data_IF_353958375978
#
_entry.id   IF_353958375978
#
_cell.length_a   1.000
_cell.length_b   1.000
_cell.length_c   1.000
_cell.angle_alpha   90.00
_cell.angle_beta   90.00
_cell.angle_gamma   90.00
#
_symmetry.space_group_name_H-M   'P 1'
#
loop_
_entity.id
_entity.type
_entity.pdbx_description
1 polymer ?
#
# COMPACT_ATOMS: atom_id res chain seq x y z
N UNK A 1 -123.39 -39.50 13.47
CA UNK A 1 -122.57 -41.01 13.63
C UNK A 1 -121.89 -40.40 12.68
N UNK A 2 -120.47 -39.88 12.95
CA UNK A 2 -118.84 -40.25 12.43
C UNK A 2 -119.34 -39.79 10.56
N UNK A 3 -117.71 -39.29 10.28
CA UNK A 3 -116.32 -39.06 11.09
C UNK A 3 -115.75 -37.89 9.72
N UNK A 4 -114.97 -36.73 10.96
CA UNK A 4 -113.84 -36.47 10.02
C UNK A 4 -113.25 -36.22 8.66
N UNK A 5 -112.49 -35.22 8.23
CA UNK A 5 -111.78 -34.97 7.07
C UNK A 5 -110.70 -32.92 7.78
N UNK A 6 -110.63 -32.76 8.56
CA UNK A 6 -110.24 -31.70 8.37
C UNK A 6 -108.98 -31.72 8.99
N UNK A 7 -107.61 -31.02 7.92
CA UNK A 7 -106.27 -31.55 7.61
C UNK A 7 -105.71 -30.50 8.38
N UNK A 8 -105.32 -30.62 9.64
CA UNK A 8 -103.97 -30.01 10.39
C UNK A 8 -102.85 -29.62 9.79
N UNK A 9 -102.78 -28.40 9.56
CA UNK A 9 -101.04 -28.16 8.75
C UNK A 9 -100.20 -27.30 10.20
N UNK A 10 -99.23 -27.90 10.63
CA UNK A 10 -98.18 -27.71 11.38
C UNK A 10 -96.88 -28.25 10.56
N UNK A 11 -96.14 -26.96 10.37
CA UNK A 11 -94.79 -26.43 10.39
C UNK A 11 -93.49 -27.68 10.78
N UNK A 12 -92.91 -28.06 9.83
CA UNK A 12 -91.65 -29.00 10.20
C UNK A 12 -90.49 -27.38 10.41
N UNK A 13 -90.62 -27.56 11.62
CA UNK A 13 -89.15 -26.15 11.60
C UNK A 13 -87.90 -26.57 10.99
N UNK A 14 -87.80 -25.83 9.80
CA UNK A 14 -86.85 -25.50 9.21
C UNK A 14 -84.87 -25.41 10.08
N UNK A 15 -84.05 -26.68 10.44
CA UNK A 15 -83.08 -26.71 10.78
C UNK A 15 -81.96 -25.72 10.25
N UNK A 16 -81.81 -24.49 10.62
CA UNK A 16 -81.30 -23.38 10.36
C UNK A 16 -79.27 -24.11 10.23
N UNK A 17 -79.26 -25.07 11.41
CA UNK A 17 -77.84 -24.88 11.90
C UNK A 17 -77.47 -25.95 10.78
N UNK A 18 -78.06 -26.30 9.75
CA UNK A 18 -77.51 -27.51 8.81
C UNK A 18 -77.38 -27.00 7.18
N UNK A 19 -77.77 -25.85 7.46
CA UNK A 19 -77.53 -25.01 5.91
C UNK A 19 -76.61 -24.31 6.36
N UNK A 20 -76.34 -23.49 7.31
CA UNK A 20 -75.39 -22.77 8.00
C UNK A 20 -73.32 -23.84 7.89
N UNK A 21 -73.58 -24.89 7.93
CA UNK A 21 -72.86 -25.99 8.02
C UNK A 21 -72.19 -26.54 7.10
N UNK A 22 -73.54 -26.97 6.23
CA UNK A 22 -73.02 -27.45 4.49
C UNK A 22 -72.15 -25.89 4.04
N UNK A 23 -73.03 -24.65 3.96
CA UNK A 23 -72.14 -23.18 3.83
C UNK A 23 -70.77 -23.17 3.92
N UNK A 24 -70.96 -23.55 5.13
CA UNK A 24 -69.66 -22.92 5.82
C UNK A 24 -68.49 -24.40 5.71
N UNK A 25 -69.00 -25.44 5.22
CA UNK A 25 -67.94 -26.72 4.59
C UNK A 25 -67.81 -26.35 2.77
N UNK A 26 -68.85 -25.70 2.73
CA UNK A 26 -68.73 -25.53 0.76
C UNK A 26 -67.72 -23.78 0.99
N UNK A 27 -67.38 -22.95 1.26
CA UNK A 27 -66.61 -21.90 1.60
C UNK A 27 -65.50 -22.37 1.98
N UNK A 28 -64.72 -22.96 3.27
CA UNK A 28 -63.57 -23.94 3.05
C UNK A 28 -63.36 -24.40 2.19
N UNK A 29 -63.97 -25.62 1.67
CA UNK A 29 -63.52 -26.59 0.42
C UNK A 29 -63.42 -25.42 -1.13
N UNK A 30 -63.68 -24.31 -1.36
CA UNK A 30 -63.61 -23.26 -2.15
C UNK A 30 -62.75 -22.26 -1.88
N UNK A 31 -62.40 -21.82 -0.91
CA UNK A 31 -61.02 -21.17 -0.01
C UNK A 31 -59.51 -22.24 -0.08
N UNK A 32 -59.88 -23.62 0.07
CA UNK A 32 -58.86 -24.11 -0.35
C UNK A 32 -58.54 -24.84 -1.52
N UNK A 33 -59.46 -24.84 -2.66
CA UNK A 33 -59.43 -24.96 -4.13
C UNK A 33 -58.86 -23.73 -4.23
N UNK A 34 -59.05 -22.39 -4.12
CA UNK A 34 -58.48 -21.12 -4.53
C UNK A 34 -57.17 -21.23 -4.02
N UNK A 35 -56.51 -21.96 -2.36
CA UNK A 35 -55.38 -21.76 -2.14
C UNK A 35 -54.51 -22.43 -3.18
N UNK A 36 -54.97 -23.77 -3.77
CA UNK A 36 -54.10 -24.35 -4.09
C UNK A 36 -53.76 -24.70 -5.42
N UNK A 37 -55.04 -23.77 -6.29
CA UNK A 37 -55.37 -23.47 -7.36
C UNK A 37 -54.17 -21.83 -7.65
N UNK A 38 -54.58 -21.33 -6.72
CA UNK A 38 -53.65 -19.82 -6.16
C UNK A 38 -51.69 -20.38 -5.73
N UNK A 39 -51.38 -21.38 -5.06
CA UNK A 39 -50.39 -21.70 -4.95
C UNK A 39 -49.91 -22.63 -5.84
N UNK A 40 -50.32 -23.14 -7.10
CA UNK A 40 -50.13 -24.18 -7.81
C UNK A 40 -50.08 -23.39 -9.59
N UNK A 41 -50.43 -21.94 -8.90
CA UNK A 41 -49.97 -21.14 -10.19
C UNK A 41 -49.20 -20.65 -10.09
N UNK A 42 -48.37 -20.33 -9.10
CA UNK A 42 -46.52 -20.49 -9.44
C UNK A 42 -46.45 -21.52 -10.43
N UNK A 43 -46.53 -21.49 -11.76
CA UNK A 43 -46.16 -21.87 -12.99
C UNK A 43 -44.90 -21.01 -13.16
N UNK A 44 -43.78 -21.57 -11.99
CA UNK A 44 -42.32 -21.07 -13.13
C UNK A 44 -42.29 -21.38 -14.50
N UNK A 45 -42.62 -20.19 -14.90
CA UNK A 45 -42.43 -19.75 -16.29
C UNK A 45 -41.22 -19.40 -16.43
N UNK A 46 -40.25 -20.52 -16.41
CA UNK A 46 -38.88 -19.39 -17.22
C UNK A 46 -38.76 -19.60 -18.62
N UNK A 47 -39.77 -18.69 -19.08
CA UNK A 47 -39.23 -18.51 -20.55
C UNK A 47 -40.26 -17.07 -20.53
N UNK A 48 -39.53 -16.25 -20.25
CA UNK A 48 -39.75 -14.84 -21.16
C UNK A 48 -39.82 -14.96 -22.70
N UNK A 49 -39.93 -14.86 -23.29
CA UNK A 49 -39.67 -14.42 -25.00
C UNK A 49 -39.89 -12.60 -25.15
N UNK A 50 -38.89 -12.66 -25.45
CA UNK A 50 -38.69 -11.01 -25.74
C UNK A 50 -38.18 -11.16 -27.16
N UNK A 51 -39.62 -10.18 -28.15
CA UNK A 51 -38.51 -9.94 -29.39
C UNK A 51 -37.24 -9.38 -29.66
N UNK A 52 -36.43 -9.85 -30.64
CA UNK A 52 -35.29 -9.15 -31.01
C UNK A 52 -35.56 -7.80 -31.98
N UNK A 53 -35.32 -6.35 -31.20
CA UNK A 53 -35.03 -5.36 -31.75
C UNK A 53 -34.23 -4.07 -30.64
N UNK A 54 -33.29 -4.34 -30.37
CA UNK A 54 -32.28 -3.44 -29.74
C UNK A 54 -32.70 -3.04 -28.30
N UNK A 55 -32.29 -3.75 -27.38
CA UNK A 55 -32.39 -3.38 -25.99
C UNK A 55 -31.23 -4.19 -24.91
N UNK A 56 -30.57 -2.86 -24.32
CA UNK A 56 -30.10 -2.87 -22.94
C UNK A 56 -31.05 -4.39 -22.26
N UNK A 57 -29.68 -5.36 -21.60
CA UNK A 57 -30.09 -6.29 -20.69
C UNK A 57 -29.54 -6.02 -19.17
N UNK A 58 -30.53 -5.74 -18.12
CA UNK A 58 -30.13 -6.26 -16.94
C UNK A 58 -30.31 -7.44 -16.52
N UNK A 59 -28.98 -8.16 -15.91
CA UNK A 59 -28.42 -9.35 -15.55
C UNK A 59 -28.41 -9.44 -13.94
N UNK A 60 -28.56 -10.51 -13.10
CA UNK A 60 -28.23 -10.75 -11.85
C UNK A 60 -27.08 -12.00 -12.14
N UNK A 61 -26.06 -11.84 -10.80
CA UNK A 61 -25.28 -12.62 -10.81
C UNK A 61 -24.42 -14.46 -10.72
N UNK A 62 -26.24 -14.50 -10.94
CA UNK A 62 -26.44 -16.36 -10.70
C UNK A 62 -26.33 -16.46 -12.55
N UNK A 63 -26.03 -16.03 -13.29
CA UNK A 63 -26.65 -16.39 -14.80
C UNK A 63 -24.79 -16.53 -15.17
N UNK A 64 -24.08 -15.88 -14.45
CA UNK A 64 -22.91 -16.18 -14.71
C UNK A 64 -21.79 -17.78 -15.26
N UNK A 65 -22.88 -18.93 -15.12
CA UNK A 65 -21.81 -19.37 -16.06
C UNK A 65 -21.71 -19.26 -17.54
N UNK A 66 -22.05 -18.65 -18.09
CA UNK A 66 -21.82 -18.14 -19.42
C UNK A 66 -20.40 -17.29 -19.96
N UNK A 67 -20.12 -16.70 -18.86
CA UNK A 67 -18.54 -16.17 -19.05
C UNK A 67 -17.19 -16.67 -18.12
N UNK A 68 -16.53 -16.36 -19.32
CA UNK A 68 -15.28 -17.23 -19.04
C UNK A 68 -13.99 -15.96 -18.79
N UNK A 69 -13.53 -15.62 -17.64
CA UNK A 69 -12.21 -14.41 -17.60
C UNK A 69 -11.20 -14.92 -17.73
N UNK A 70 -10.17 -14.16 -18.89
CA UNK A 70 -8.94 -14.91 -18.84
C UNK A 70 -7.80 -13.43 -18.60
N UNK A 71 -6.71 -13.62 -17.88
CA UNK A 71 -5.86 -12.49 -17.70
C UNK A 71 -4.75 -12.64 -18.12
N UNK A 72 -3.83 -12.42 -18.70
CA UNK A 72 -2.47 -12.27 -19.49
C UNK A 72 -1.45 -12.71 -18.34
N UNK A 73 -0.85 -13.53 -18.12
CA UNK A 73 0.30 -14.15 -17.52
C UNK A 73 1.45 -14.23 -18.27
N UNK A 74 2.42 -13.61 -18.33
CA UNK A 74 3.86 -13.30 -18.90
C UNK A 74 3.02 -13.59 -20.83
N UNK A 75 3.78 -15.00 -21.08
CA UNK A 75 3.51 -14.86 -22.66
C UNK A 75 1.80 -15.67 -22.63
N UNK A 76 1.33 -16.30 -21.84
CA UNK A 76 -0.08 -16.68 -22.43
C UNK A 76 -1.47 -16.14 -21.55
N UNK A 77 -2.32 -16.82 -21.04
CA UNK A 77 -3.79 -16.04 -20.33
C UNK A 77 -4.24 -17.02 -19.81
N UNK A 78 -4.33 -16.55 -18.27
CA UNK A 78 -4.86 -17.53 -16.97
C UNK A 78 -6.19 -17.51 -17.20
N UNK A 79 -7.18 -18.40 -17.05
CA UNK A 79 -8.89 -18.54 -16.62
C UNK A 79 -8.92 -17.96 -15.07
N UNK A 80 -9.81 -16.88 -14.23
CA UNK A 80 -9.90 -16.25 -13.64
C UNK A 80 -11.33 -16.56 -13.36
N UNK A 81 -11.59 -16.85 -11.76
CA UNK A 81 -13.18 -16.74 -11.57
C UNK A 81 -13.91 -15.33 -11.37
N UNK A 82 -13.10 -14.60 -10.81
CA UNK A 82 -13.32 -13.09 -11.42
C UNK A 82 -12.85 -12.30 -12.22
N UNK A 83 -13.57 -11.11 -12.65
CA UNK A 83 -12.83 -9.45 -13.37
C UNK A 83 -11.93 -9.04 -12.87
N UNK A 84 -10.72 -9.30 -13.35
CA UNK A 84 -9.82 -8.20 -12.33
C UNK A 84 -10.34 -6.80 -12.13
N UNK A 85 -10.29 -6.20 -11.02
CA UNK A 85 -10.29 -4.97 -10.48
C UNK A 85 -9.72 -3.68 -10.68
N UNK A 86 -8.53 -4.17 -11.28
CA UNK A 86 -7.36 -3.14 -11.19
C UNK A 86 -6.08 -3.92 -11.85
N UNK A 87 -5.08 -3.48 -12.55
CA UNK A 87 -4.01 -3.47 -12.87
C UNK A 87 -3.91 -4.35 -14.70
N UNK A 88 -5.23 -4.44 -15.22
CA UNK A 88 -5.23 -5.34 -16.39
C UNK A 88 -6.50 -3.73 -17.31
N UNK A 89 -6.51 -3.96 -18.30
CA UNK A 89 -7.20 -3.36 -19.28
C UNK A 89 -7.97 -4.86 -20.27
N UNK A 90 -9.14 -4.05 -20.70
CA UNK A 90 -9.74 -5.12 -21.12
C UNK A 90 -9.26 -4.73 -22.40
N UNK A 91 -9.35 -6.15 -23.10
CA UNK A 91 -8.95 -6.43 -24.63
C UNK A 91 -10.13 -6.87 -25.42
N UNK A 92 -10.62 -5.95 -26.18
CA UNK A 92 -12.17 -6.04 -26.85
C UNK A 92 -11.56 -7.14 -28.22
N UNK A 93 -10.25 -6.82 -28.96
CA UNK A 93 -9.84 -8.21 -29.67
C UNK A 93 -10.08 -9.39 -29.72
N UNK A 94 -9.23 -9.27 -28.61
CA UNK A 94 -9.12 -11.05 -27.89
C UNK A 94 -10.19 -11.61 -27.40
N UNK A 95 -11.41 -10.78 -26.86
CA UNK A 95 -12.97 -10.95 -26.10
C UNK A 95 -13.99 -11.79 -27.35
N UNK A 96 -14.17 -12.43 -27.09
CA UNK A 96 -15.24 -13.04 -28.27
C UNK A 96 -16.41 -13.78 -27.66
N UNK A 97 -17.32 -14.26 -28.24
CA UNK A 97 -18.59 -15.04 -27.41
C UNK A 97 -18.87 -15.92 -28.63
N UNK A 98 -19.55 -16.91 -28.05
CA UNK A 98 -19.50 -18.38 -29.36
C UNK A 98 -20.92 -19.00 -28.65
N UNK A 99 -21.73 -19.46 -29.72
CA UNK A 99 -22.81 -20.88 -29.58
C UNK A 99 -22.66 -21.56 -29.77
N UNK A 100 -22.50 -22.83 -28.88
CA UNK A 100 -21.65 -24.42 -29.16
C UNK A 100 -20.40 -23.93 -29.37
N UNK A 101 -20.11 -24.81 -30.55
CA UNK A 101 -18.51 -24.20 -31.02
C UNK A 101 -18.06 -23.01 -32.35
N UNK A 102 -19.35 -22.19 -32.61
CA UNK A 102 -19.49 -21.79 -33.56
C UNK A 102 -19.29 -20.27 -33.02
N UNK A 103 -17.87 -19.18 -33.23
CA UNK A 103 -17.66 -17.81 -33.09
C UNK A 103 -19.02 -16.94 -33.18
N UNK A 104 -19.54 -16.14 -32.34
CA UNK A 104 -20.48 -15.04 -33.10
C UNK A 104 -19.92 -13.68 -33.14
N UNK A 105 -20.60 -13.00 -34.10
CA UNK A 105 -20.31 -11.52 -34.48
C UNK A 105 -20.64 -10.15 -33.43
N UNK A 106 -19.98 -10.48 -32.08
CA UNK A 106 -20.82 -9.73 -30.93
C UNK A 106 -19.42 -8.68 -30.52
N UNK A 107 -20.07 -7.39 -30.21
CA UNK A 107 -19.22 -6.50 -29.74
C UNK A 107 -19.60 -6.13 -28.39
N UNK A 108 -17.92 -6.44 -27.63
CA UNK A 108 -17.77 -6.62 -26.48
C UNK A 108 -17.06 -5.37 -25.56
N UNK A 109 -17.97 -4.99 -25.06
CA UNK A 109 -17.00 -3.49 -24.17
C UNK A 109 -17.23 -3.91 -22.47
N UNK A 110 -16.24 -3.77 -22.17
CA UNK A 110 -16.07 -3.62 -20.38
C UNK A 110 -15.39 -2.50 -19.91
N UNK A 111 -15.92 -1.35 -19.14
CA UNK A 111 -15.53 -0.20 -18.34
C UNK A 111 -15.02 -1.02 -16.96
N UNK A 112 -13.43 -0.02 -17.11
CA UNK A 112 -12.92 -0.82 -15.72
C UNK A 112 -13.26 -0.07 -14.43
N UNK A 113 -13.89 1.50 -15.06
CA UNK A 113 -14.42 2.68 -13.96
C UNK A 113 -15.66 2.05 -13.48
N UNK A 114 -16.63 1.69 -14.04
CA UNK A 114 -18.13 1.58 -13.77
C UNK A 114 -18.46 0.29 -13.53
N UNK A 115 -17.56 -0.69 -14.02
CA UNK A 115 -17.24 -2.60 -14.17
C UNK A 115 -18.52 -2.96 -15.01
N UNK A 116 -18.90 -1.89 -15.58
CA UNK A 116 -19.74 -2.38 -16.68
C UNK A 116 -19.33 -3.20 -18.21
N UNK A 117 -20.11 -4.71 -18.25
CA UNK A 117 -20.38 -5.07 -19.49
C UNK A 117 -21.23 -4.79 -20.20
N UNK A 118 -20.95 -4.72 -21.46
CA UNK A 118 -21.95 -4.70 -22.58
C UNK A 118 -21.69 -5.42 -23.63
N UNK A 119 -22.34 -6.11 -24.10
CA UNK A 119 -22.81 -7.30 -25.54
C UNK A 119 -23.94 -6.86 -26.55
N UNK A 120 -23.27 -6.67 -27.59
CA UNK A 120 -24.35 -6.39 -28.52
C UNK A 120 -23.91 -6.69 -30.09
N UNK A 121 -24.73 -7.42 -30.93
CA UNK A 121 -26.01 -7.27 -30.57
C UNK A 121 -26.21 -9.18 -29.87
N UNK A 122 -26.87 -8.94 -28.58
CA UNK A 122 -27.65 -10.36 -28.11
C UNK A 122 -28.92 -11.13 -28.64
N UNK A 123 -28.23 -11.96 -29.63
CA UNK A 123 -29.42 -12.28 -30.75
C UNK A 123 -29.74 -13.49 -30.28
N UNK A 124 -29.39 -13.91 -29.82
CA UNK A 124 -29.66 -16.18 -29.10
C UNK A 124 -29.25 -16.48 -28.07
N UNK A 125 -30.45 -17.10 -27.18
CA UNK A 125 -30.13 -18.18 -25.92
C UNK A 125 -28.81 -18.91 -26.15
N UNK A 126 -27.94 -19.25 -25.15
CA UNK A 126 -26.80 -19.74 -24.62
C UNK A 126 -25.63 -19.42 -25.65
N UNK A 127 -25.64 -18.58 -25.64
CA UNK A 127 -24.13 -17.70 -26.24
C UNK A 127 -23.54 -17.67 -25.11
N UNK A 128 -22.04 -18.35 -25.07
CA UNK A 128 -20.89 -17.47 -24.00
C UNK A 128 -19.91 -16.79 -24.43
N UNK A 129 -19.34 -16.14 -23.51
CA UNK A 129 -18.34 -15.21 -23.86
C UNK A 129 -17.57 -15.57 -23.07
N UNK A 130 -16.41 -15.19 -23.77
CA UNK A 130 -15.01 -15.05 -23.13
C UNK A 130 -13.73 -13.93 -23.25
N UNK A 131 -13.68 -13.58 -21.91
CA UNK A 131 -13.61 -12.07 -21.80
C UNK A 131 -12.01 -11.98 -21.68
N UNK A 132 -10.99 -11.42 -22.12
CA UNK A 132 -9.66 -11.21 -22.21
C UNK A 132 -9.00 -9.97 -21.48
N UNK A 133 -8.37 -9.89 -21.26
CA UNK A 133 -7.54 -8.73 -20.04
C UNK A 133 -6.14 -8.68 -20.02
N UNK A 134 -5.66 -7.72 -21.12
CA UNK A 134 -4.35 -7.79 -21.15
C UNK A 134 -3.47 -6.86 -19.78
N UNK A 135 -2.27 -6.89 -19.18
CA UNK A 135 -1.57 -6.51 -18.16
C UNK A 135 -1.16 -5.16 -18.31
N UNK A 136 -1.73 -4.42 -17.55
CA UNK A 136 -2.21 -2.82 -17.74
C UNK A 136 -0.76 -2.83 -16.65
N UNK A 137 0.71 -2.15 -17.08
CA UNK A 137 1.77 -2.08 -16.90
C UNK A 137 2.11 -0.63 -16.60
N UNK A 138 0.89 -0.12 -15.15
CA UNK A 138 1.32 0.93 -14.64
C UNK A 138 2.45 1.32 -13.71
N UNK A 139 3.19 2.35 -13.81
CA UNK A 139 4.10 2.53 -13.07
C UNK A 139 3.95 2.88 -11.73
N UNK A 140 4.66 2.20 -10.73
CA UNK A 140 4.03 2.47 -8.77
C UNK A 140 3.86 3.70 -8.74
N UNK A 141 5.32 4.49 -9.19
CA UNK A 141 4.97 6.51 -8.94
C UNK A 141 3.63 6.50 -9.07
N UNK A 142 2.76 6.27 -11.13
CA UNK A 142 1.51 6.84 -10.86
C UNK A 142 0.59 6.17 -10.08
N UNK A 143 0.41 4.88 -9.42
CA UNK A 143 -0.70 4.04 -9.08
C UNK A 143 -0.56 4.56 -7.72
N UNK A 144 0.72 4.85 -7.07
CA UNK A 144 0.97 5.63 -5.50
C UNK A 144 0.17 6.88 -5.85
N UNK A 145 0.15 7.96 -6.84
CA UNK A 145 -0.38 8.86 -6.98
C UNK A 145 -1.38 9.68 -7.11
N UNK A 146 -2.21 8.13 -7.75
CA UNK A 146 -3.32 7.83 -8.02
C UNK A 146 -4.47 7.25 -6.74
N UNK A 147 -3.94 6.51 -6.13
CA UNK A 147 -4.53 6.14 -5.01
C UNK A 147 -4.16 6.95 -3.67
N UNK A 148 -4.11 8.01 -3.71
CA UNK A 148 -3.30 8.94 -2.34
C UNK A 148 -3.57 10.27 -2.67
N UNK A 149 -4.24 10.80 -1.54
CA UNK A 149 -4.42 11.83 -1.84
C UNK A 149 -3.06 12.96 -1.74
N UNK A 150 -3.00 14.20 -2.30
CA UNK A 150 -1.30 14.76 -2.53
C UNK A 150 -1.99 15.90 -2.17
N UNK A 151 -1.95 16.65 -1.10
CA UNK A 151 -1.89 17.92 -0.12
C UNK A 151 -1.29 18.88 -0.33
N UNK A 152 -1.89 20.06 -0.43
CA UNK A 152 -0.96 21.50 -0.92
C UNK A 152 -0.54 22.01 0.31
N UNK A 153 0.50 22.61 0.20
CA UNK A 153 1.67 23.24 1.57
C UNK A 153 2.15 23.00 2.10
N UNK A 154 2.82 23.37 3.30
CA UNK A 154 3.72 22.66 3.65
C UNK A 154 3.30 22.29 5.36
N UNK A 155 3.00 21.37 5.77
CA UNK A 155 2.84 20.75 7.47
C UNK A 155 3.92 21.39 8.32
N UNK A 156 3.07 21.79 9.63
CA UNK A 156 3.90 22.36 10.64
C UNK A 156 4.97 20.92 11.75
N UNK A 157 6.27 21.47 10.92
CA UNK A 157 6.85 19.98 11.20
C UNK A 157 7.24 19.99 12.77
N UNK A 158 6.46 21.09 13.62
CA UNK A 158 7.02 21.21 14.95
C UNK A 158 6.08 20.50 15.69
N UNK A 159 4.70 20.40 15.10
CA UNK A 159 3.49 19.10 15.44
C UNK A 159 4.14 17.98 15.11
N UNK A 160 3.33 16.95 16.25
CA UNK A 160 3.66 15.52 15.55
C UNK A 160 2.38 15.13 14.97
N UNK A 161 2.39 14.25 13.92
CA UNK A 161 1.29 13.72 12.77
C UNK A 161 0.93 12.78 13.65
N UNK A 162 -0.71 12.61 14.02
CA UNK A 162 -0.92 11.70 14.48
C UNK A 162 -2.30 10.84 13.78
N UNK A 163 -3.33 11.66 12.71
CA UNK A 163 -4.12 11.64 11.77
C UNK A 163 -3.51 11.00 10.27
N UNK A 164 -3.75 10.41 9.95
CA UNK A 164 -3.85 9.92 8.25
C UNK A 164 -3.81 11.40 7.69
N UNK A 165 -3.02 12.17 7.06
CA UNK A 165 -2.41 13.28 6.71
C UNK A 165 -1.61 13.59 5.46
N UNK A 166 -1.84 12.03 4.74
CA UNK A 166 -1.92 11.59 3.08
C UNK A 166 -0.71 12.00 2.51
N UNK A 167 -0.56 12.57 1.41
CA UNK A 167 0.97 12.33 0.67
C UNK A 167 1.18 14.36 0.49
N UNK A 168 2.26 14.86 0.52
CA UNK A 168 2.81 16.24 0.46
C UNK A 168 3.87 16.14 -0.91
N UNK A 169 3.98 16.97 -0.99
CA UNK A 169 5.32 17.83 -1.84
C UNK A 169 6.60 18.24 -1.30
N UNK A 170 7.43 18.14 -2.14
CA UNK A 170 8.83 18.91 -1.06
C UNK A 170 9.82 18.47 -2.20
N UNK A 171 10.78 19.60 -2.45
CA UNK A 171 12.32 19.32 -3.20
C UNK A 171 12.54 18.69 -2.58
N UNK A 172 13.26 17.87 -3.52
CA UNK A 172 14.20 16.83 -3.28
C UNK A 172 15.68 17.18 -4.46
N UNK A 173 16.82 16.26 -4.61
CA UNK A 173 18.15 16.70 -5.49
C UNK A 173 17.71 16.16 -6.64
N UNK A 174 17.13 15.93 -6.89
CA UNK A 174 16.53 15.60 -8.61
C UNK A 174 15.14 15.96 -8.73
N UNK A 175 14.36 16.65 -7.76
CA UNK A 175 13.05 17.66 -8.49
C UNK A 175 11.96 17.51 -7.04
N UNK A 176 10.73 17.10 -7.62
CA UNK A 176 9.47 16.74 -6.94
C UNK A 176 9.25 15.46 -6.31
N UNK A 177 9.63 15.63 -5.33
CA UNK A 177 9.36 13.74 -4.38
C UNK A 177 8.15 14.40 -3.94
N UNK A 178 7.55 13.23 -3.36
CA UNK A 178 6.09 12.94 -3.09
C UNK A 178 6.37 12.30 -1.23
N UNK A 179 6.03 12.35 -0.14
CA UNK A 179 6.29 11.62 0.60
C UNK A 179 4.56 11.81 1.27
N UNK A 180 5.22 10.40 2.40
CA UNK A 180 4.24 9.95 2.90
C UNK A 180 4.00 10.72 4.51
N UNK A 181 3.07 11.10 4.82
CA UNK A 181 2.96 11.40 6.37
C UNK A 181 1.32 11.51 7.38
N UNK A 182 1.90 11.02 8.65
CA UNK A 182 1.00 10.52 9.90
C UNK A 182 0.86 9.31 9.61
N UNK A 183 -0.62 8.86 10.13
CA UNK A 183 -0.92 7.71 10.38
C UNK A 183 -1.34 6.86 8.91
N UNK A 184 -1.06 7.09 7.78
CA UNK A 184 -1.34 6.35 7.43
C UNK A 184 -0.80 5.06 6.84
N UNK A 185 -2.50 4.53 6.07
CA UNK A 185 -2.47 2.56 5.98
C UNK A 185 -2.16 2.09 4.78
N UNK A 186 -2.29 2.97 3.63
CA UNK A 186 -2.09 2.59 2.26
C UNK A 186 -0.48 3.23 1.49
N UNK A 187 0.18 2.99 2.11
CA UNK A 187 1.83 3.05 1.68
C UNK A 187 2.67 1.33 1.87
N UNK A 188 2.15 0.90 1.43
CA UNK A 188 2.65 -0.72 1.64
C UNK A 188 3.42 -1.06 0.13
N UNK A 189 4.06 -1.84 0.28
CA UNK A 189 4.90 -2.71 -0.99
C UNK A 189 4.97 -3.96 -0.76
N UNK A 190 4.91 -5.12 -1.45
CA UNK A 190 5.66 -6.04 -1.60
C UNK A 190 6.65 -6.38 -2.69
N UNK A 191 7.82 -6.65 -2.20
CA UNK A 191 8.77 -6.79 -2.92
C UNK A 191 10.06 -7.90 -2.24
N UNK A 192 10.76 -8.46 -3.69
CA UNK A 192 11.39 -9.53 -3.04
C UNK A 192 10.79 -10.60 -1.45
N UNK A 193 9.63 -10.56 -1.56
CA UNK A 193 8.92 -12.16 -0.21
C UNK A 193 9.14 -10.83 0.81
N UNK A 194 9.22 -9.63 0.89
CA UNK A 194 9.43 -8.64 2.32
C UNK A 194 8.23 -7.68 1.71
N UNK A 195 7.78 -6.99 3.33
CA UNK A 195 7.20 -6.36 2.91
C UNK A 195 7.62 -5.08 3.49
N UNK A 196 7.31 -3.59 2.54
CA UNK A 196 7.98 -2.68 2.86
C UNK A 196 6.93 -0.88 3.17
N UNK A 197 7.45 -0.21 4.02
CA UNK A 197 6.46 1.19 3.80
C UNK A 197 7.40 1.96 2.99
N UNK A 198 6.31 2.56 2.13
CA UNK A 198 6.96 3.87 1.32
C UNK A 198 6.99 5.04 2.33
N UNK A 199 8.47 5.37 1.71
CA UNK A 199 8.43 7.08 2.23
C UNK A 199 8.13 7.93 1.42
N UNK A 200 8.45 7.84 0.85
CA UNK A 200 8.33 8.61 -0.92
C UNK A 200 8.96 8.38 -2.25
N UNK A 201 7.84 8.82 -3.10
CA UNK A 201 8.73 8.89 -4.66
C UNK A 201 9.94 9.91 -5.05
N UNK A 202 10.79 9.79 -4.78
CA UNK A 202 12.25 10.81 -5.24
C UNK A 202 11.67 11.33 -6.36
N UNK A 203 12.65 12.70 -6.53
CA UNK A 203 12.17 13.45 -7.60
C UNK A 203 12.57 12.84 -8.97
N UNK A 204 13.44 11.51 -9.32
CA UNK A 204 13.56 10.99 -10.09
C UNK A 204 12.57 10.01 -10.18
N UNK A 205 11.74 9.95 -10.10
CA UNK A 205 10.61 8.95 -9.75
C UNK A 205 10.78 7.24 -9.01
N UNK A 206 12.26 7.39 -8.90
CA UNK A 206 12.44 6.25 -7.59
C UNK A 206 11.52 6.29 -6.51
N UNK A 207 11.26 5.32 -6.07
CA UNK A 207 10.43 4.77 -4.76
C UNK A 207 11.33 4.44 -3.72
N UNK A 208 11.35 5.28 -2.58
CA UNK A 208 11.93 5.26 -1.62
C UNK A 208 11.28 3.99 -0.53
N UNK A 209 11.70 3.16 -0.09
CA UNK A 209 11.34 2.08 0.85
C UNK A 209 11.72 1.71 1.93
N UNK A 210 10.99 1.68 3.14
CA UNK A 210 11.92 0.88 4.52
C UNK A 210 11.12 -0.07 4.71
N UNK A 211 12.10 -1.42 5.02
CA UNK A 211 11.75 -2.82 5.59
C UNK A 211 11.02 -2.40 6.73
N UNK A 212 9.82 -3.46 6.53
CA UNK A 212 8.46 -3.71 7.55
C UNK A 212 8.11 -4.99 7.60
N UNK A 213 9.06 -5.96 7.33
CA UNK A 213 7.98 -7.28 7.90
C UNK A 213 8.66 -8.44 6.87
N UNK A 214 9.04 -9.50 7.15
CA UNK A 214 8.98 -10.81 6.14
C UNK A 214 7.77 -11.51 6.65
N UNK A 215 7.22 -12.35 4.92
CA UNK A 215 5.85 -13.32 5.36
C UNK A 215 4.65 -12.75 5.62
N UNK A 216 4.52 -11.34 6.62
CA UNK A 216 3.86 -10.75 6.89
C UNK A 216 3.91 -8.95 7.38
N UNK A 217 3.15 -7.78 6.52
CA UNK A 217 3.58 -6.81 7.09
C UNK A 217 3.25 -6.98 8.54
N UNK A 218 4.39 -5.74 8.91
CA UNK A 218 4.71 -5.68 10.43
C UNK A 218 4.84 -4.21 10.67
N UNK A 219 3.49 -3.65 11.81
CA UNK A 219 3.63 -2.31 12.14
C UNK A 219 4.78 -1.97 13.45
N UNK A 220 4.43 -3.25 14.03
CA UNK A 220 5.65 -2.62 15.60
C UNK A 220 6.42 -3.99 15.65
N UNK A 221 6.88 -4.35 16.87
CA UNK A 221 8.08 -5.05 17.25
C UNK A 221 9.46 -5.39 15.84
N UNK A 222 10.06 -6.26 16.89
CA UNK A 222 11.25 -6.91 15.98
C UNK A 222 11.06 -7.65 14.81
N UNK A 223 10.04 -7.73 14.82
CA UNK A 223 9.76 -7.76 12.49
C UNK A 223 9.79 -6.58 11.91
N UNK A 224 9.86 -5.42 12.25
CA UNK A 224 9.55 -4.58 11.34
C UNK A 224 11.33 -4.08 11.34
N UNK A 225 12.27 -4.89 11.84
CA UNK A 225 13.54 -4.89 11.57
C UNK A 225 14.17 -6.29 10.87
N UNK A 226 15.36 -6.09 10.49
CA UNK A 226 16.45 -7.10 9.98
C UNK A 226 17.04 -8.01 11.28
N UNK A 227 17.51 -7.15 11.86
CA UNK A 227 18.36 -7.65 13.23
C UNK A 227 18.80 -6.35 14.12
N UNK A 228 19.71 -6.11 15.00
CA UNK A 228 19.76 -5.18 15.84
C UNK A 228 21.37 -5.06 15.34
N UNK A 229 22.38 -4.01 15.73
CA UNK A 229 23.32 -3.49 15.37
C UNK A 229 23.75 -2.04 16.05
N UNK A 230 25.29 -2.44 16.64
CA UNK A 230 26.03 -1.15 16.62
C UNK A 230 26.26 -0.21 15.13
N UNK A 231 25.53 1.01 15.66
CA UNK A 231 26.23 1.93 14.29
C UNK A 231 27.71 1.56 13.90
N UNK A 232 28.44 1.72 15.12
CA UNK A 232 29.79 1.48 14.83
C UNK A 232 30.73 0.88 16.27
N UNK A 233 30.88 -0.27 16.15
CA UNK A 233 31.44 -1.37 17.03
C UNK A 233 32.66 -0.81 17.44
N UNK A 234 32.53 -1.07 18.63
CA UNK A 234 34.01 -1.06 19.54
C UNK A 234 34.62 0.80 19.45
N UNK A 235 34.34 1.65 18.69
CA UNK A 235 34.32 3.30 18.34
C UNK A 235 33.78 3.92 18.89
N UNK A 236 33.30 5.03 19.53
CA UNK A 236 32.68 6.38 19.52
C UNK A 236 33.28 7.36 19.95
N UNK A 237 34.72 6.65 20.15
CA UNK A 237 35.34 8.44 20.96
C UNK A 237 35.85 9.83 19.98
N UNK A 238 35.12 9.78 18.59
CA UNK A 238 35.97 10.37 17.79
C UNK A 238 34.78 11.03 16.47
N UNK A 239 34.59 12.15 16.30
CA UNK A 239 33.46 12.91 14.99
C UNK A 239 33.86 11.81 14.07
N UNK A 240 34.38 10.92 13.51
CA UNK A 240 34.22 10.32 12.66
C UNK A 240 33.01 9.29 12.62
N UNK A 241 32.77 8.48 13.79
CA UNK A 241 31.95 7.77 13.86
C UNK A 241 30.91 7.82 14.03
N UNK A 242 30.21 9.12 13.47
CA UNK A 242 29.10 9.09 13.40
C UNK A 242 28.43 8.63 12.05
N UNK A 243 29.64 8.52 10.79
CA UNK A 243 29.57 8.36 9.41
C UNK A 243 29.37 6.90 9.23
N UNK A 244 28.61 6.98 8.08
CA UNK A 244 27.80 5.54 7.49
C UNK A 244 29.08 4.89 6.83
N UNK A 245 29.95 5.61 6.20
CA UNK A 245 31.41 5.42 5.87
C UNK A 245 32.68 6.40 6.65
N UNK A 246 33.99 6.57 7.29
CA UNK A 246 34.68 7.26 7.16
C UNK A 246 36.12 7.15 6.64
N UNK A 247 36.74 8.45 7.16
CA UNK A 247 38.28 8.30 7.20
C UNK A 247 38.95 8.99 8.35
N UNK A 248 40.40 8.35 8.66
CA UNK A 248 40.67 9.69 10.18
C UNK A 248 41.25 10.55 9.58
N UNK A 249 40.53 11.65 10.43
CA UNK A 249 41.12 13.67 9.86
C UNK A 249 39.88 13.97 8.83
N UNK A 250 39.26 13.39 8.31
CA UNK A 250 38.26 13.80 7.10
C UNK A 250 37.11 13.99 7.80
N UNK A 251 36.39 14.86 7.36
CA UNK A 251 34.70 15.12 7.73
C UNK A 251 33.64 14.51 7.01
N UNK A 252 34.25 14.29 5.73
CA UNK A 252 33.78 13.75 4.89
C UNK A 252 34.32 11.80 3.92
N UNK A 253 35.25 11.49 4.97
CA UNK A 253 35.62 10.26 4.64
C UNK A 253 34.82 9.03 4.14
N UNK A 254 35.56 8.08 3.12
CA UNK A 254 35.18 7.36 2.43
C UNK A 254 35.99 5.52 2.57
N UNK A 255 36.60 5.39 3.37
CA UNK A 255 37.99 4.62 3.03
C UNK A 255 37.50 3.26 4.30
N UNK A 256 36.48 3.67 5.25
CA UNK A 256 36.20 2.98 6.06
C UNK A 256 34.64 2.12 6.15
N UNK A 257 34.00 1.35 6.09
CA UNK A 257 32.90 1.22 6.57
C UNK A 257 32.59 1.14 7.71
N UNK A 258 31.32 1.69 8.63
CA UNK A 258 30.66 1.65 9.46
C UNK A 258 30.28 0.13 9.79
N UNK A 259 29.97 -0.30 10.88
CA UNK A 259 29.57 -1.89 11.28
C UNK A 259 27.90 -1.73 10.79
N UNK A 260 27.38 -0.82 11.43
CA UNK A 260 26.08 -1.29 10.43
C UNK A 260 26.11 -1.23 8.69
N UNK A 261 26.91 -0.60 8.18
CA UNK A 261 26.83 -0.36 6.34
C UNK A 261 27.15 -2.10 6.34
N UNK A 262 28.20 -2.97 7.06
CA UNK A 262 28.20 -4.40 6.75
C UNK A 262 27.19 -5.22 7.07
N UNK A 263 26.11 -4.96 8.03
CA UNK A 263 25.00 -5.60 8.17
C UNK A 263 24.10 -5.05 7.26
N UNK A 264 23.89 -4.26 6.73
CA UNK A 264 22.92 -3.55 5.40
C UNK A 264 23.88 -4.49 3.90
N UNK A 265 24.62 -4.23 3.88
CA UNK A 265 25.39 -4.95 2.83
C UNK A 265 25.50 -6.35 2.54
N UNK A 266 25.70 -6.99 3.70
CA UNK A 266 25.58 -8.39 3.37
C UNK A 266 23.83 -8.84 3.26
N UNK A 267 23.17 -8.07 3.63
CA UNK A 267 21.67 -8.40 4.15
C UNK A 267 20.87 -8.34 2.73
N UNK A 268 21.53 -6.62 2.07
CA UNK A 268 20.94 -6.44 0.95
C UNK A 268 21.66 -7.86 -0.27
N UNK A 269 22.73 -8.05 -0.07
CA UNK A 269 23.68 -9.07 -1.19
C UNK A 269 22.90 -10.66 -0.90
N UNK A 270 22.24 -10.78 -0.09
CA UNK A 270 21.94 -12.69 0.53
C UNK A 270 20.24 -12.10 -0.26
N UNK A 271 19.52 -11.38 -0.40
CA UNK A 271 18.31 -11.25 -0.28
C UNK A 271 17.51 -10.43 -1.36
N UNK A 272 18.29 -9.44 -1.83
CA UNK A 272 17.95 -8.58 -3.15
C UNK A 272 19.31 -9.06 -4.12
N UNK A 273 20.41 -8.92 -4.10
CA UNK A 273 20.65 -9.19 -5.60
C UNK A 273 21.44 -10.29 -5.74
N UNK A 274 22.09 -11.81 -4.93
CA UNK A 274 21.54 -12.81 -5.12
C UNK A 274 20.12 -13.37 -5.45
N UNK A 275 19.49 -13.22 -5.58
CA UNK A 275 17.91 -13.46 -6.20
C UNK A 275 17.70 -13.02 -7.53
N UNK A 276 18.67 -11.74 -8.15
CA UNK A 276 18.18 -11.27 -9.33
C UNK A 276 17.21 -9.83 -9.43
N UNK A 277 16.81 -9.42 -7.92
CA UNK A 277 16.50 -8.34 -7.82
C UNK A 277 17.01 -6.85 -7.97
N UNK A 278 17.87 -6.94 -8.27
CA UNK A 278 19.42 -5.94 -8.45
C UNK A 278 18.51 -5.39 -9.79
N UNK A 279 18.27 -5.52 -10.97
CA UNK A 279 17.56 -4.17 -11.96
C UNK A 279 16.64 -3.64 -11.29
N UNK A 280 15.34 -4.13 -10.13
CA UNK A 280 14.66 -3.13 -9.90
C UNK A 280 14.71 -2.62 -9.20
N UNK A 281 16.31 -2.15 -8.39
CA UNK A 281 16.53 -1.06 -7.98
C UNK A 281 17.48 0.08 -8.05
N UNK A 282 16.91 1.18 -8.11
CA UNK A 282 17.55 2.41 -8.76
C UNK A 282 19.09 2.40 -8.49
N UNK A 283 19.91 2.81 -9.41
CA UNK A 283 20.74 3.32 -9.42
C UNK A 283 21.75 4.67 -9.39
N UNK A 284 20.37 5.34 -9.58
CA UNK A 284 20.54 6.55 -9.33
C UNK A 284 20.41 7.70 -7.94
N UNK A 285 19.38 7.27 -7.64
CA UNK A 285 19.11 8.04 -5.87
C UNK A 285 20.09 7.24 -5.05
N UNK A 286 20.90 7.90 -4.26
CA UNK A 286 21.56 8.00 -3.41
C UNK A 286 20.97 8.23 -1.64
N UNK A 287 21.61 7.95 -0.94
CA UNK A 287 21.64 8.20 0.91
C UNK A 287 22.02 8.94 1.28
N UNK A 288 21.90 10.18 1.83
CA UNK A 288 22.47 11.56 2.89
C UNK A 288 22.71 11.21 3.98
N UNK A 289 24.32 11.27 3.96
CA UNK A 289 24.96 11.41 5.10
C UNK A 289 24.77 12.57 6.58
N UNK A 290 24.97 13.66 5.28
CA UNK A 290 24.67 14.76 6.11
C UNK A 290 25.54 14.99 7.48
N UNK A 291 27.12 14.95 7.00
CA UNK A 291 28.12 15.36 8.19
C UNK A 291 28.50 16.49 8.16
N UNK A 292 27.82 17.48 7.43
CA UNK A 292 27.77 19.06 7.90
C UNK A 292 28.27 19.53 9.12
N UNK A 293 29.64 19.72 9.60
CA UNK A 293 29.52 19.91 11.01
C UNK A 293 29.33 21.21 11.38
N UNK A 294 29.09 21.51 12.53
CA UNK A 294 29.03 22.95 13.46
C UNK A 294 29.96 22.91 14.66
N UNK A 295 30.54 23.41 14.88
CA UNK A 295 30.67 24.20 17.30
C UNK A 295 29.76 24.95 17.27
N UNK A 296 28.59 25.14 16.86
CA UNK A 296 27.61 26.03 17.02
C UNK A 296 26.03 24.94 17.01
N UNK A 297 25.08 25.24 18.11
CA UNK A 297 24.37 24.33 18.27
C UNK A 297 22.75 24.88 17.53
N UNK A 298 23.23 26.03 16.93
CA UNK A 298 22.04 26.33 16.49
C UNK A 298 22.06 27.08 14.96
N UNK A 299 23.44 27.26 14.79
CA UNK A 299 24.28 27.22 13.28
C UNK A 299 25.26 26.42 12.15
N UNK A 300 24.69 26.70 11.27
CA UNK A 300 26.08 25.65 10.52
C UNK A 300 26.79 26.16 10.35
N UNK A 301 27.91 25.88 10.63
CA UNK A 301 29.44 27.42 10.36
C UNK A 301 30.23 26.49 9.54
N UNK A 302 30.76 25.10 9.26
CA UNK A 302 31.61 24.06 8.87
C UNK A 302 32.66 24.00 9.55
N UNK A 303 32.93 24.22 10.92
CA UNK A 303 33.95 23.96 11.80
C UNK A 303 33.62 23.06 12.74
N UNK A 304 34.60 21.99 13.28
CA UNK A 304 34.19 20.89 13.77
C UNK A 304 34.89 19.58 12.80
N UNK A 305 33.65 18.74 13.22
CA UNK A 305 33.56 17.39 12.49
C UNK A 305 34.92 16.16 11.89
N UNK A 306 35.75 16.55 12.71
CA UNK A 306 37.10 15.53 12.98
C UNK A 306 37.61 15.66 14.37
N UNK A 307 38.52 14.61 14.69
CA UNK A 307 38.91 14.22 16.19
C UNK A 307 37.98 14.44 17.44
N UNK A 308 37.92 15.25 18.40
CA UNK A 308 37.44 15.16 19.27
C UNK A 308 37.14 16.10 19.77
N UNK A 309 36.50 17.55 18.56
CA UNK A 309 36.08 19.01 18.67
C UNK A 309 34.45 18.25 18.84
N UNK A 310 33.69 19.45 19.97
CA UNK A 310 32.74 19.19 19.90
C UNK A 310 31.99 19.48 18.89
N UNK A 311 30.84 18.77 17.76
CA UNK A 311 30.25 18.91 17.15
C UNK A 311 28.89 19.27 16.60
N UNK A 312 28.13 19.63 16.20
CA UNK A 312 26.51 19.63 16.27
C UNK A 312 26.39 18.97 14.34
N UNK A 313 25.71 18.45 14.20
CA UNK A 313 25.49 17.81 12.47
C UNK A 313 23.83 18.76 12.21
N UNK A 314 24.32 18.73 10.85
CA UNK A 314 23.07 19.57 9.92
C UNK A 314 21.51 19.25 10.70
N UNK A 315 21.44 17.75 10.81
CA UNK A 315 20.20 17.00 11.20
C UNK A 315 19.96 17.75 12.63
N UNK A 316 21.25 17.83 13.41
CA UNK A 316 20.50 17.99 14.89
C UNK A 316 20.43 19.94 14.58
N UNK A 317 20.70 20.46 14.16
CA UNK A 317 20.60 21.94 14.23
C UNK A 317 19.37 21.91 13.22
N UNK A 318 18.58 21.11 12.37
CA UNK A 318 17.33 21.60 11.32
C UNK A 318 16.43 20.75 12.28
N UNK A 319 16.48 19.70 13.29
CA UNK A 319 15.35 19.25 13.85
C UNK A 319 15.62 19.74 15.60
N UNK A 320 16.19 20.13 15.94
CA UNK A 320 16.18 20.39 17.83
C UNK A 320 16.19 21.61 17.90
N UNK A 321 16.05 23.02 16.69
CA UNK A 321 15.13 24.09 17.13
C UNK A 321 13.95 24.24 17.38
N UNK A 322 13.07 25.36 17.34
CA UNK A 322 11.80 25.57 17.60
C UNK A 322 10.94 25.04 16.38
N UNK A 323 11.06 25.88 15.25
CA UNK A 323 10.39 25.46 14.22
C UNK A 323 10.60 24.16 13.29
N UNK A 324 11.70 23.35 13.66
CA UNK A 324 11.80 22.43 12.98
C UNK A 324 11.78 22.36 11.29
N UNK A 325 12.73 22.30 10.96
CA UNK A 325 13.28 22.67 9.27
C UNK A 325 13.93 21.44 8.71
N UNK A 326 13.11 20.26 8.35
CA UNK A 326 13.49 19.44 7.50
C UNK A 326 13.51 19.47 6.35
N UNK A 327 14.91 18.42 5.41
CA UNK A 327 15.06 18.89 4.00
C UNK A 327 15.17 17.18 3.58
N UNK A 328 14.73 17.27 1.99
CA UNK A 328 15.26 16.05 1.46
C UNK A 328 16.27 16.13 0.43
N UNK A 329 17.04 17.46 0.62
CA UNK A 329 18.00 17.68 -0.25
C UNK A 329 19.16 17.14 0.86
N UNK A 330 20.31 16.62 -0.32
CA UNK A 330 21.62 16.51 0.40
C UNK A 330 22.31 17.66 -0.13
N UNK A 331 23.11 18.50 1.25
CA UNK A 331 23.73 19.64 0.74
C UNK A 331 25.05 19.31 0.34
N UNK A 332 25.94 18.78 0.67
CA UNK A 332 27.14 18.25 0.19
C UNK A 332 27.27 17.03 -0.70
N UNK A 333 27.61 17.19 -1.68
CA UNK A 333 27.49 15.59 -3.07
C UNK A 333 28.29 14.44 -2.14
N UNK A 334 29.34 14.92 -1.39
CA UNK A 334 30.53 14.00 -0.66
C UNK A 334 29.81 13.57 -0.14
N UNK A 335 28.62 13.45 0.86
CA UNK A 335 27.92 12.63 1.73
C UNK A 335 26.59 11.66 1.38
N UNK A 336 26.56 12.50 -0.26
CA UNK A 336 25.44 11.58 -1.08
C UNK A 336 25.92 10.69 -1.25
N UNK A 337 25.79 9.36 -0.29
CA UNK A 337 26.18 8.09 -0.92
C UNK A 337 25.40 7.52 -1.89
N UNK A 338 25.89 7.19 -3.36
CA UNK A 338 25.63 6.58 -4.29
C UNK A 338 26.30 5.46 -4.38
N UNK A 339 25.74 4.63 -5.60
CA UNK A 339 26.79 3.36 -6.12
C UNK A 339 27.46 4.26 -7.69
N UNK A 340 28.49 3.41 -8.39
CA UNK A 340 28.93 4.16 -9.43
C UNK A 340 28.20 4.32 -10.85
N UNK A 341 27.04 3.84 -10.48
CA UNK A 341 26.46 4.06 -11.60
C UNK A 341 25.00 5.52 -12.01
N UNK A 342 25.24 6.17 -10.97
CA UNK A 342 24.59 7.44 -10.17
C UNK A 342 25.59 8.44 -11.42
N UNK A 343 24.79 9.79 -11.56
CA UNK A 343 24.95 11.02 -12.16
C UNK A 343 25.46 11.57 -11.07
N UNK A 344 25.09 11.08 -9.55
CA UNK A 344 25.14 12.47 -8.63
C UNK A 344 26.04 11.53 -7.39
N UNK A 345 26.82 12.34 -6.21
CA UNK A 345 27.08 11.78 -5.07
C UNK A 345 28.32 10.92 -5.30
N UNK A 346 28.97 10.53 -4.23
CA UNK A 346 30.42 10.14 -4.05
C UNK A 346 30.78 8.99 -4.45
N UNK A 347 29.93 8.20 -5.19
CA UNK A 347 30.10 6.63 -6.12
C UNK A 347 30.99 5.51 -4.89
N UNK A 348 30.35 5.74 -3.53
CA UNK A 348 31.04 4.86 -2.78
C UNK A 348 30.47 3.36 -1.83
N UNK A 349 28.96 3.93 -2.55
CA UNK A 349 28.30 2.28 -2.42
C UNK A 349 28.45 1.69 -3.45
N UNK A 350 28.79 0.11 -2.74
CA UNK A 350 28.93 -1.14 -3.55
C UNK A 350 27.40 -1.64 -3.38
N UNK A 351 26.49 -1.57 -2.79
CA UNK A 351 25.07 -1.57 -2.71
C UNK A 351 24.59 -0.64 -2.43
N UNK A 352 23.62 -0.48 -3.28
CA UNK A 352 22.39 0.79 -3.43
C UNK A 352 21.23 0.13 -1.69
N UNK A 353 22.45 0.36 -0.90
CA UNK A 353 21.37 0.42 0.30
C UNK A 353 21.69 1.15 1.56
N UNK A 354 20.77 1.44 2.37
CA UNK A 354 20.92 2.34 3.43
C UNK A 354 20.05 2.23 4.66
N UNK A 355 19.79 3.62 5.19
CA UNK A 355 18.65 3.79 6.35
C UNK A 355 18.15 4.67 6.30
N UNK A 356 17.02 5.34 6.78
CA UNK A 356 16.32 6.83 6.70
C UNK A 356 17.03 7.65 7.55
N UNK A 357 16.50 8.92 6.74
CA UNK A 357 17.32 10.03 7.05
C UNK A 357 16.28 10.58 8.28
N UNK A 358 17.18 11.32 9.46
CA UNK A 358 15.99 12.04 10.87
C UNK A 358 15.57 13.15 10.06
N UNK A 359 15.32 13.71 8.87
CA UNK A 359 14.57 13.94 8.22
C UNK A 359 13.25 13.88 7.69
N UNK A 360 13.78 12.57 7.14
CA UNK A 360 12.43 11.91 6.52
C UNK A 360 11.58 11.18 7.60
N UNK A 361 11.90 10.75 8.30
CA UNK A 361 11.37 10.82 10.07
C UNK A 361 10.37 11.67 10.62
N UNK A 362 10.87 13.16 10.00
CA UNK A 362 10.49 14.38 10.58
C UNK A 362 9.14 14.56 9.68
N UNK A 363 9.44 14.91 8.30
CA UNK A 363 8.61 14.37 7.48
C UNK A 363 7.42 13.67 7.05
N UNK A 364 7.39 12.34 7.94
CA UNK A 364 6.45 11.76 8.27
C UNK A 364 5.71 11.60 9.23
N UNK A 365 6.27 12.26 10.37
CA UNK A 365 5.32 13.08 11.40
C UNK A 365 6.07 12.36 12.94
N UNK A 366 7.57 12.39 12.53
CA UNK A 366 7.82 12.18 13.96
C UNK A 366 8.81 13.62 14.58
N UNK A 367 8.62 13.65 15.80
CA UNK A 367 9.29 15.42 16.24
C UNK A 367 10.56 15.04 17.62
N UNK A 368 11.37 15.89 17.34
CA UNK A 368 12.47 15.45 18.56
C UNK A 368 11.83 15.80 19.87
N UNK A 369 12.10 14.79 20.59
CA UNK A 369 11.87 14.78 22.02
C UNK A 369 9.76 14.42 22.58
N UNK A 370 9.40 14.32 21.20
CA UNK A 370 8.02 14.65 21.61
C UNK A 370 7.28 13.48 20.89
N UNK A 371 6.52 12.47 21.48
CA UNK A 371 6.14 11.09 21.71
C UNK A 371 5.34 11.50 20.48
N UNK A 372 5.59 10.43 19.26
CA UNK A 372 4.02 10.18 18.39
C UNK A 372 4.08 8.46 18.44
N UNK A 373 3.44 8.04 18.75
CA UNK A 373 2.60 6.17 18.54
C UNK A 373 1.77 6.09 17.18
N UNK A 374 0.99 7.16 16.91
CA UNK A 374 0.17 6.91 15.71
C UNK A 374 0.93 6.99 14.17
N UNK A 375 1.96 7.64 13.67
CA UNK A 375 2.29 7.92 12.19
C UNK A 375 2.90 6.97 12.11
N UNK A 376 3.13 6.36 10.89
CA UNK A 376 3.64 4.72 10.15
C UNK A 376 4.98 4.21 10.38
N UNK A 377 5.72 5.11 10.70
CA UNK A 377 7.80 4.74 11.37
C UNK A 377 7.30 4.27 12.65
N UNK A 378 6.55 5.07 13.33
CA UNK A 378 6.47 4.16 14.68
C UNK A 378 6.51 2.94 14.38
N UNK A 379 6.99 1.90 15.38
CA UNK A 379 7.52 0.61 15.73
C UNK A 379 7.32 -0.17 17.03
N UNK A 380 7.06 0.86 17.81
CA UNK A 380 7.44 0.47 19.92
C UNK A 380 8.34 -0.33 19.48
N UNK A 381 9.60 -0.16 18.92
CA UNK A 381 11.28 -0.22 18.47
C UNK A 381 12.05 0.57 18.35
N UNK A 382 13.31 0.76 18.54
CA UNK A 382 14.65 2.01 18.81
C UNK A 382 14.91 1.47 17.63
N UNK A 383 15.39 1.99 16.33
CA UNK A 383 15.84 1.64 15.48
C UNK A 383 16.70 2.93 14.88
N UNK A 384 17.55 2.79 14.01
CA UNK A 384 18.48 3.88 13.58
C UNK A 384 18.54 4.46 12.63
N UNK A 385 18.96 5.57 12.38
CA UNK A 385 18.33 6.50 11.61
C UNK A 385 20.08 6.65 10.45
N UNK A 386 20.23 7.22 9.21
CA UNK A 386 21.87 7.81 8.76
C UNK A 386 22.11 9.25 9.00
N UNK A 387 21.28 9.69 9.85
CA UNK A 387 21.88 11.05 10.21
C UNK A 387 22.51 11.23 11.38
N UNK A 388 23.66 11.77 11.29
CA UNK A 388 24.26 12.46 12.34
C UNK A 388 23.95 13.08 13.31
N UNK A 389 24.07 13.01 14.84
CA UNK A 389 23.53 13.79 15.91
C UNK A 389 24.64 15.01 16.57
N UNK A 390 25.46 14.45 17.00
CA UNK A 390 26.33 15.00 17.94
C UNK A 390 27.46 14.77 17.73
N UNK A 391 28.81 15.48 18.04
CA UNK A 391 29.96 14.27 18.53
C UNK A 391 30.11 15.56 20.33
N UNK A 392 29.76 14.88 21.32
CA UNK A 392 29.88 15.23 22.61
C UNK A 392 31.43 15.52 23.03
N UNK A 393 31.98 16.10 22.95
CA UNK A 393 33.57 16.15 23.65
C UNK A 393 33.70 15.99 25.17
N UNK A 394 32.45 16.32 26.02
CA UNK A 394 32.84 16.42 27.72
C UNK A 394 32.69 14.75 27.80
N UNK A 395 32.02 13.62 26.91
CA UNK A 395 31.97 12.39 27.38
C UNK A 395 32.37 11.63 26.57
N UNK A 396 33.31 12.26 25.39
CA UNK A 396 34.00 11.62 23.63
C UNK A 396 33.18 10.73 23.52
N UNK A 397 31.82 10.94 22.98
CA UNK A 397 30.89 9.82 22.52
C UNK A 397 30.46 10.71 20.92
N UNK A 398 30.30 9.88 19.61
CA UNK A 398 29.40 10.27 18.70
C UNK A 398 28.43 9.71 19.20
N UNK A 399 26.91 10.28 18.20
CA UNK A 399 25.81 10.24 18.52
C UNK A 399 25.08 10.33 16.85
N UNK A 400 24.46 9.57 16.45
CA UNK A 400 23.45 9.56 15.94
C UNK A 400 22.06 9.41 16.12
N UNK A 401 21.13 10.00 15.00
CA UNK A 401 19.67 9.80 15.63
C UNK A 401 19.24 8.74 15.01
N UNK A 402 18.20 8.21 16.40
CA UNK A 402 17.25 7.14 16.35
C UNK A 402 15.99 7.82 16.60
N UNK A 403 14.99 6.53 16.21
CA UNK A 403 13.79 7.02 16.39
C UNK A 403 13.68 6.12 17.64
N UNK A 404 13.07 6.09 19.06
CA UNK A 404 12.81 6.02 19.99
C UNK A 404 11.58 4.84 20.24
N UNK A 405 11.63 3.90 20.47
CA UNK A 405 10.56 3.11 21.20
C UNK A 405 8.92 3.56 21.52
N UNK A 406 9.04 4.92 22.17
CA UNK A 406 7.80 5.92 21.91
C UNK A 406 7.92 6.76 20.47
N UNK A 407 8.98 6.49 19.72
CA UNK A 407 7.92 6.93 18.27
C UNK A 407 8.60 8.67 17.83
N UNK A 408 9.46 9.21 19.04
CA UNK A 408 10.15 10.66 18.93
C UNK A 408 11.59 10.51 18.47
N UNK A 409 11.81 11.38 17.72
CA UNK A 409 13.51 11.38 17.53
C UNK A 409 14.28 11.45 18.46
N UNK A 410 16.08 11.39 18.61
CA UNK A 410 16.85 11.47 19.77
C UNK A 410 17.98 10.81 19.19
N UNK A 411 19.29 11.76 19.87
CA UNK A 411 20.22 11.06 19.46
C UNK A 411 20.63 9.32 20.32
N UNK A 412 21.56 9.05 20.28
CA UNK A 412 21.92 8.04 21.06
C UNK A 412 23.25 7.53 20.70
N UNK A 413 24.21 6.97 20.93
CA UNK A 413 25.55 6.91 21.34
C UNK A 413 25.49 5.40 20.07
N UNK A 414 26.67 5.90 19.07
CA UNK A 414 26.90 4.88 17.89
C UNK A 414 27.42 3.38 18.41
N UNK A 415 27.71 3.01 19.41
CA UNK A 415 28.23 1.68 20.28
C UNK A 415 26.91 1.32 20.80
N UNK A 416 25.51 1.43 21.20
CA UNK A 416 24.37 1.18 21.13
C UNK A 416 24.06 0.06 20.09
N UNK A 417 23.44 -1.15 20.33
CA UNK A 417 22.60 -2.10 19.97
C UNK A 417 21.42 -1.59 19.77
N UNK A 418 20.66 -1.41 18.39
CA UNK A 418 19.82 -0.99 18.25
C UNK A 418 18.98 -1.26 17.11
N UNK A 419 17.81 -1.23 16.36
CA UNK A 419 17.16 -2.15 15.38
C UNK A 419 17.94 -1.45 13.82
N UNK A 420 17.71 -2.39 13.03
CA UNK A 420 18.66 -1.86 11.87
C UNK A 420 17.25 -2.37 11.07
N UNK A 421 17.00 -1.21 10.19
CA UNK A 421 15.83 -1.44 9.16
C UNK A 421 16.16 -1.02 7.95
N UNK A 422 16.69 -1.85 6.74
CA UNK A 422 16.82 -1.77 5.51
C UNK A 422 16.05 -0.23 4.85
N UNK A 423 16.62 0.69 3.49
CA UNK A 423 15.76 1.43 3.28
C UNK A 423 16.97 1.22 1.63
N UNK A 424 15.72 1.16 0.82
CA UNK A 424 16.13 0.84 -0.92
C UNK A 424 15.29 1.51 -1.25
N UNK A 425 15.38 2.28 -2.94
CA UNK A 425 14.84 2.99 -3.37
C UNK A 425 14.33 1.56 -4.69
N UNK A 426 13.32 1.64 -5.33
CA UNK A 426 13.12 0.76 -6.45
C UNK A 426 13.11 2.27 -7.38
N UNK A 427 13.54 1.46 -8.83
CA UNK A 427 13.54 2.18 -10.16
C UNK A 427 12.48 2.69 -10.25
N UNK A 428 12.15 3.64 -10.82
CA UNK A 428 11.67 4.83 -11.43
C UNK A 428 10.60 4.07 -12.81
N UNK A 429 11.13 2.67 -13.63
CA UNK A 429 10.55 2.22 -14.06
C UNK A 429 9.62 1.06 -13.79
N UNK A 430 9.72 0.63 -12.34
CA UNK A 430 9.01 -0.28 -11.32
C UNK A 430 7.33 -0.14 -11.55
N UNK A 431 6.67 -1.08 -12.35
CA UNK A 431 5.42 -1.33 -12.20
C UNK A 431 4.36 -2.39 -11.63
N UNK A 432 3.74 -1.51 -10.91
CA UNK A 432 2.42 -2.57 -9.36
C UNK A 432 2.03 -3.25 -10.64
N UNK A 433 2.01 -4.52 -10.30
CA UNK A 433 0.84 -5.76 -11.25
C UNK A 433 -0.72 -5.72 -10.12
N UNK A 434 -0.73 -5.44 -8.79
CA UNK A 434 -2.07 -5.37 -8.44
C UNK A 434 -1.44 -4.45 -7.12
N UNK A 435 -2.60 -4.55 -5.99
CA UNK A 435 -2.60 -3.74 -4.80
C UNK A 435 -3.28 -2.55 -4.71
N UNK A 436 -3.49 -1.49 -3.87
CA UNK A 436 -3.48 -0.61 -3.24
C UNK A 436 -3.47 0.25 -2.29
N UNK A 437 -1.92 -0.65 -1.85
CA UNK A 437 -0.94 -0.20 -0.71
C UNK A 437 -1.57 -0.39 0.30
N UNK A 438 -2.56 -1.08 0.94
CA UNK A 438 -3.08 -1.34 2.08
C UNK A 438 -1.91 -2.45 2.37
N UNK A 439 -1.70 -3.02 3.97
CA UNK A 439 -1.42 -4.31 4.57
C UNK A 439 -1.79 -5.30 3.87
N UNK A 440 -3.24 -5.77 3.60
CA UNK A 440 -3.78 -6.36 3.21
C UNK A 440 -3.69 -6.75 1.73
N UNK A 441 -3.59 -5.84 0.64
CA UNK A 441 -3.61 -5.57 -0.54
C UNK A 441 -2.20 -4.53 -0.85
N UNK A 442 -1.00 -4.91 -0.22
CA UNK A 442 0.01 -4.06 -0.80
C UNK A 442 0.37 -3.95 -2.38
N UNK A 443 0.83 -2.73 -2.74
CA UNK A 443 1.44 -2.58 -3.96
C UNK A 443 2.40 -4.28 -4.26
N UNK A 444 1.63 -4.80 -4.86
CA UNK A 444 2.70 -6.00 -5.61
C UNK A 444 3.99 -5.77 -6.98
N UNK A 445 4.79 -6.30 -6.55
CA UNK A 445 5.76 -5.73 -7.68
C UNK A 445 6.25 -6.85 -8.76
#
# INVERSE_FOLDING_TARGET
>A
MKNDGKLEFETLKTNKKRIYFLCGFVCVVGLLIILITNSSLAKYRVTESIPLINGTINYELSDLNLIGVYIEDGNDYTKVDQIPDSGYTFNSEKSYCKIGDEKQDMTITYDMNTKTLNIAPMTTKGTKCYLYFDEQKILLADAIKRDNQINSGTPNFANIATTNEGVYKAQDDWGDSYYFRGAVNNNWVKFANFYWRIIRINGDGSIRMIYSGNGSPATTGTSTQISTSAFHSTYNNNNMYVGYMYTSGQVHGLGTNSTIKGVLDSWYQTNIANKGYGDQISKETGFCGDREPSTNSSTSNGAGGTGTTVTYYGGYIRLTNSTKSPTLKCKNNEDMYTVSGSSRGNKALTNPVGLITADEVAMAGGVYGQTNQSYYLYTNSAYWTMSPYLFNASFSFAFVFIVNSSGYLNGSNVSNTIGVRPVINLSADVTAKSGNGTSSKPYEI
#
